data_IF_830677054754
#
_entry.id   IF_830677054754
#
_cell.length_a   1.000
_cell.length_b   1.000
_cell.length_c   1.000
_cell.angle_alpha   90.00
_cell.angle_beta   90.00
_cell.angle_gamma   90.00
#
_symmetry.space_group_name_H-M   'P 1'
#
loop_
_entity.id
_entity.type
_entity.pdbx_description
1 polymer ?
#
# COMPACT_ATOMS: atom_id res chain seq x y z
N UNK A 1 4.35 -20.14 8.33
CA UNK A 1 3.48 -19.45 7.71
C UNK A 1 2.92 -17.69 7.87
N UNK A 2 3.14 -17.18 7.25
CA UNK A 2 2.64 -15.65 7.33
C UNK A 2 1.31 -15.31 8.20
N UNK A 3 1.35 -14.78 9.39
CA UNK A 3 0.45 -14.13 10.16
C UNK A 3 -0.87 -13.88 9.34
N UNK A 4 -0.63 -13.20 8.27
CA UNK A 4 -1.24 -12.24 7.45
C UNK A 4 -1.44 -12.98 6.14
N UNK A 5 -2.96 -13.00 6.11
CA UNK A 5 -3.38 -13.79 4.57
C UNK A 5 -3.10 -12.90 3.59
N UNK A 6 -2.05 -12.76 3.23
CA UNK A 6 -1.21 -12.05 1.44
C UNK A 6 -1.88 -12.52 0.28
N UNK A 7 -2.41 -11.97 -0.38
CA UNK A 7 -3.05 -12.27 -1.47
C UNK A 7 -1.92 -11.85 -2.78
N UNK A 8 -1.60 -13.08 -3.54
CA UNK A 8 -0.93 -13.01 -4.84
C UNK A 8 -2.52 -12.37 -6.18
N UNK A 9 -2.05 -11.20 -6.98
CA UNK A 9 -2.65 -10.84 -8.10
C UNK A 9 -2.40 -12.03 -9.18
N UNK A 10 -3.66 -12.27 -10.44
CA UNK A 10 -3.51 -12.98 -11.28
C UNK A 10 -2.69 -11.65 -12.24
N UNK A 11 -2.00 -12.67 -13.22
CA UNK A 11 -1.57 -12.06 -14.35
C UNK A 11 -2.25 -11.82 -15.30
N UNK A 12 -1.95 -10.86 -16.12
CA UNK A 12 -2.77 -10.08 -17.09
C UNK A 12 -2.09 -10.22 -18.25
N UNK A 13 -1.01 -9.78 -18.55
CA UNK A 13 -0.03 -9.53 -19.88
C UNK A 13 1.67 -9.82 -19.60
N UNK A 14 1.78 -9.94 -20.82
CA UNK A 14 3.35 -10.49 -20.71
C UNK A 14 4.44 -9.01 -20.71
N UNK A 15 3.72 -7.78 -20.80
CA UNK A 15 4.54 -6.85 -20.74
C UNK A 15 3.94 -5.87 -19.55
N UNK A 16 3.16 -6.38 -18.70
CA UNK A 16 3.10 -6.28 -17.39
C UNK A 16 3.91 -7.03 -16.51
N UNK A 17 4.34 -8.21 -16.52
CA UNK A 17 4.55 -9.14 -16.33
C UNK A 17 6.67 -8.37 -16.03
N UNK A 18 6.71 -7.91 -16.93
CA UNK A 18 8.47 -7.23 -17.76
C UNK A 18 8.54 -5.87 -16.90
N UNK A 19 7.28 -5.30 -16.73
CA UNK A 19 6.53 -3.59 -15.99
C UNK A 19 6.90 -4.44 -14.45
N UNK A 20 6.53 -5.14 -14.21
CA UNK A 20 6.57 -5.50 -12.62
C UNK A 20 8.26 -5.94 -12.23
N UNK A 21 8.93 -6.80 -13.10
CA UNK A 21 10.29 -6.33 -12.76
C UNK A 21 11.31 -5.17 -12.88
N UNK A 22 10.64 -4.05 -13.46
CA UNK A 22 11.61 -2.80 -13.76
C UNK A 22 11.28 -2.39 -12.39
N UNK A 23 9.81 -2.62 -11.39
CA UNK A 23 9.28 -2.01 -10.44
C UNK A 23 10.84 -2.00 -8.96
N UNK A 24 11.32 -3.41 -9.58
CA UNK A 24 12.76 -3.75 -8.80
C UNK A 24 12.52 -3.49 -6.97
N UNK A 25 11.61 -4.40 -6.56
CA UNK A 25 10.89 -4.44 -5.71
C UNK A 25 10.53 -2.96 -4.62
N UNK A 26 9.93 -2.19 -5.45
CA UNK A 26 9.17 -1.15 -4.98
C UNK A 26 7.98 -1.59 -3.62
N UNK A 27 7.95 -0.75 -2.69
CA UNK A 27 7.12 -0.73 -1.63
C UNK A 27 6.12 0.75 -1.76
N UNK A 28 4.56 0.39 -1.89
CA UNK A 28 3.82 1.82 -1.75
C UNK A 28 2.73 1.67 -0.83
N UNK A 29 2.55 2.84 -0.25
CA UNK A 29 1.55 3.37 0.47
C UNK A 29 0.39 3.96 -0.11
N UNK A 30 -0.76 3.24 -0.41
CA UNK A 30 -1.84 3.53 -1.46
C UNK A 30 -3.20 4.17 -0.13
N UNK A 31 -3.34 5.72 -0.73
CA UNK A 31 -4.36 6.39 -0.19
C UNK A 31 -5.08 7.08 -1.25
N UNK A 32 -6.43 7.81 -0.52
CA UNK A 32 -7.31 8.40 -1.42
C UNK A 32 -7.74 9.86 -0.90
N UNK A 33 -9.02 10.59 -1.65
CA UNK A 33 -9.46 11.70 -0.87
C UNK A 33 -10.62 11.13 0.27
N UNK A 34 -10.81 10.05 0.36
CA UNK A 34 -12.02 10.09 1.84
C UNK A 34 -11.49 10.96 2.83
N UNK A 35 -12.66 12.10 3.05
CA UNK A 35 -12.26 12.85 3.57
C UNK A 35 -12.34 12.52 5.35
N UNK A 36 -12.64 11.41 5.76
CA UNK A 36 -12.28 11.11 7.17
C UNK A 36 -11.02 10.70 7.52
N UNK A 37 -10.15 10.06 6.55
CA UNK A 37 -8.75 9.70 6.35
C UNK A 37 -8.04 10.58 6.47
N UNK A 38 -7.84 11.39 5.10
CA UNK A 38 -7.07 11.97 4.01
C UNK A 38 -6.30 13.02 5.53
N UNK A 39 -6.64 13.69 6.22
CA UNK A 39 -5.59 14.87 6.90
C UNK A 39 -5.17 14.14 7.97
N UNK A 40 -5.27 13.10 8.43
CA UNK A 40 -4.50 12.51 9.25
C UNK A 40 -3.92 11.62 8.51
N UNK A 41 -3.92 10.49 7.40
CA UNK A 41 -2.67 9.91 6.43
C UNK A 41 -1.58 11.23 6.42
N UNK A 42 -1.73 12.49 5.32
CA UNK A 42 -1.31 13.39 5.37
C UNK A 42 -0.39 13.41 6.85
N UNK A 43 -1.00 14.00 8.12
CA UNK A 43 -0.15 14.92 8.96
C UNK A 43 0.38 13.46 9.52
N UNK A 44 0.32 12.40 9.41
CA UNK A 44 0.55 11.62 11.13
C UNK A 44 1.32 10.25 10.29
N UNK A 45 0.49 9.75 8.84
CA UNK A 45 1.03 8.52 8.34
C UNK A 45 2.24 8.21 7.48
N UNK A 46 1.89 9.42 6.38
CA UNK A 46 3.03 9.61 5.36
C UNK A 46 4.44 10.24 5.70
N UNK A 47 4.17 11.24 7.11
CA UNK A 47 5.89 11.40 7.58
C UNK A 47 6.51 10.40 8.35
N UNK A 48 5.79 9.71 8.53
CA UNK A 48 6.21 8.81 9.67
C UNK A 48 6.89 6.99 8.57
N UNK A 49 6.10 7.29 7.28
CA UNK A 49 6.84 6.74 6.62
C UNK A 49 8.11 6.37 6.72
N UNK A 50 8.84 4.58 6.53
CA UNK A 50 9.52 5.04 6.08
C UNK A 50 10.46 4.94 4.77
N UNK A 51 11.68 5.33 4.20
CA UNK A 51 12.10 6.17 3.39
C UNK A 51 11.65 4.96 1.81
N UNK A 52 11.94 3.45 1.95
CA UNK A 52 11.78 2.94 1.00
C UNK A 52 10.04 2.80 0.98
N UNK A 53 8.93 3.47 1.19
CA UNK A 53 7.53 3.03 1.11
C UNK A 53 7.27 4.08 0.51
N UNK A 54 6.98 4.60 -0.81
CA UNK A 54 6.18 5.62 -1.66
C UNK A 54 4.71 5.60 -1.54
N UNK A 55 4.53 6.78 -0.67
CA UNK A 55 3.16 7.13 -1.05
C UNK A 55 2.68 7.17 -2.40
N UNK A 56 1.52 6.60 -2.75
CA UNK A 56 0.79 6.41 -4.21
C UNK A 56 -0.63 6.53 -3.81
N UNK A 57 -1.19 8.08 -4.19
CA UNK A 57 -2.55 9.11 -3.89
C UNK A 57 -3.49 8.54 -5.09
N UNK A 58 -4.52 8.21 -4.75
CA UNK A 58 -5.70 7.38 -5.79
C UNK A 58 -6.71 8.00 -5.44
N UNK A 59 -7.54 9.17 -6.90
CA UNK A 59 -8.52 9.94 -7.45
C UNK A 59 -9.72 8.40 -8.25
N UNK A 60 -10.52 8.07 -7.17
CA UNK A 60 -11.16 6.90 -8.20
C UNK A 60 -10.35 5.80 -8.15
N UNK A 61 -10.40 5.38 -9.23
CA UNK A 61 -9.52 4.55 -10.06
C UNK A 61 -8.11 5.19 -10.57
N UNK A 62 -7.99 6.52 -10.35
CA UNK A 62 -6.86 6.80 -11.05
C UNK A 62 -5.76 7.23 -10.24
N UNK A 63 -4.59 7.28 -10.45
CA UNK A 63 -3.28 7.45 -9.98
C UNK A 63 -3.01 8.67 -10.39
N UNK A 64 -2.78 9.80 -9.45
CA UNK A 64 -2.17 10.89 -9.84
C UNK A 64 -0.38 11.20 -9.98
N UNK A 65 0.64 10.56 -9.22
CA UNK A 65 1.70 10.17 -9.56
C UNK A 65 2.59 9.97 -10.72
N UNK A 66 2.83 11.31 -11.22
CA UNK A 66 3.80 11.02 -12.71
C UNK A 66 4.97 10.19 -13.05
N UNK A 67 5.32 10.05 -11.88
CA UNK A 67 6.77 9.23 -12.18
C UNK A 67 6.56 7.74 -12.83
N UNK A 68 5.07 7.42 -12.50
CA UNK A 68 4.93 6.11 -13.42
C UNK A 68 4.25 6.01 -14.77
N UNK A 69 4.34 4.83 -15.48
CA UNK A 69 3.17 4.58 -16.02
C UNK A 69 1.84 3.86 -15.59
N UNK A 70 0.96 5.16 -15.46
CA UNK A 70 -0.18 4.86 -14.85
C UNK A 70 -1.07 3.86 -15.24
N UNK A 71 -1.00 3.51 -16.49
CA UNK A 71 -1.85 2.32 -17.20
C UNK A 71 -1.24 1.23 -16.30
N UNK A 72 -0.33 0.75 -16.65
CA UNK A 72 0.34 -0.40 -15.71
C UNK A 72 -0.18 -0.31 -14.16
N UNK A 73 0.16 0.72 -13.50
CA UNK A 73 0.27 0.88 -12.03
C UNK A 73 -1.29 1.05 -11.76
N UNK A 74 -2.47 1.45 -12.63
CA UNK A 74 -3.86 1.29 -12.36
C UNK A 74 -3.98 -0.32 -12.56
N UNK A 75 -3.33 -0.83 -13.59
CA UNK A 75 -3.89 -2.11 -13.97
C UNK A 75 -3.45 -3.01 -11.96
N UNK A 76 -2.06 -2.60 -11.73
CA UNK A 76 -1.92 -3.59 -10.01
C UNK A 76 -2.89 -3.06 -9.28
N UNK A 77 -3.89 -2.44 -9.31
CA UNK A 77 -4.87 -1.39 -8.51
C UNK A 77 -5.96 -2.38 -8.62
N UNK A 78 -5.85 -2.89 -9.84
CA UNK A 78 -7.71 -3.54 -10.05
C UNK A 78 -7.16 -4.56 -9.86
N UNK A 79 -6.04 -5.51 -9.30
CA UNK A 79 -6.07 -6.79 -8.82
C UNK A 79 -6.19 -6.84 -7.13
N UNK A 80 -6.69 -5.43 -6.74
CA UNK A 80 -6.82 -5.55 -5.00
C UNK A 80 -8.05 -6.25 -5.18
N UNK A 81 -8.35 -7.51 -4.17
CA UNK A 81 -9.29 -7.85 -4.03
C UNK A 81 -10.45 -7.25 -2.52
N UNK A 82 -9.94 -6.36 -2.38
CA UNK A 82 -10.35 -5.18 -1.56
C UNK A 82 -10.05 -3.62 -1.91
N UNK A 83 -10.25 -3.18 -3.11
CA UNK A 83 -10.04 -1.89 -4.15
C UNK A 83 -10.72 -0.50 -2.37
N UNK A 84 -11.98 -1.01 -2.11
CA UNK A 84 -12.26 -0.02 -2.04
C UNK A 84 -12.14 -0.07 -0.36
N UNK A 85 -11.17 -0.87 0.43
CA UNK A 85 -10.60 -0.61 1.18
C UNK A 85 -9.43 0.29 1.80
N UNK A 86 -9.07 1.36 1.36
CA UNK A 86 -8.09 2.08 1.69
C UNK A 86 -8.15 2.36 3.19
N UNK A 87 -7.07 3.00 3.82
CA UNK A 87 -5.51 2.84 2.99
C UNK A 87 -4.81 1.59 2.64
N UNK A 88 -4.08 1.22 1.77
CA UNK A 88 -3.61 0.12 1.56
C UNK A 88 -2.35 -0.15 0.86
N UNK A 89 -1.43 -1.20 1.72
CA UNK A 89 -0.04 -1.93 1.55
C UNK A 89 -0.19 -2.54 0.51
N UNK A 90 1.07 -2.09 -0.84
CA UNK A 90 1.59 -3.02 -1.52
C UNK A 90 3.19 -3.09 -1.79
N UNK A 91 3.29 -4.25 -1.84
CA UNK A 91 4.77 -4.34 -2.12
C UNK A 91 4.97 -5.18 -3.08
N UNK A 92 5.87 -5.10 -4.20
CA UNK A 92 5.82 -5.89 -5.54
C UNK A 92 7.58 -6.84 -5.11
N UNK A 93 7.68 -8.12 -5.29
CA UNK A 93 8.90 -8.79 -5.11
C UNK A 93 8.54 -10.12 -6.14
N UNK A 94 9.81 -9.88 -6.45
CA UNK A 94 9.99 -10.74 -8.46
C UNK A 94 9.31 -10.90 -9.02
N UNK A 95 8.83 -9.55 -9.55
CA UNK A 95 7.77 -9.76 -10.63
C UNK A 95 5.95 -9.89 -10.03
N UNK A 96 5.87 -10.03 -8.91
CA UNK A 96 4.70 -10.77 -8.07
C UNK A 96 4.06 -9.95 -7.20
N UNK A 97 3.13 -9.00 -7.17
CA UNK A 97 2.69 -8.00 -6.21
C UNK A 97 1.72 -8.70 -4.99
N UNK A 98 2.11 -8.20 -4.16
CA UNK A 98 0.98 -8.50 -2.77
C UNK A 98 0.96 -7.03 -2.46
N UNK A 99 -0.22 -7.41 -1.47
CA UNK A 99 -1.25 -6.48 -1.20
C UNK A 99 -1.84 -6.65 0.10
N UNK A 100 -1.75 -6.07 1.11
CA UNK A 100 -3.27 -5.81 1.98
C UNK A 100 -3.62 -4.66 2.36
N UNK A 101 -5.18 -4.42 3.26
CA UNK A 101 -5.62 -3.13 3.72
C UNK A 101 -5.31 -3.17 5.06
N UNK A 102 -4.76 -1.59 5.02
CA UNK A 102 -5.05 -1.26 6.84
C UNK A 102 -6.29 -0.43 7.33
N UNK A 103 -7.65 -0.74 6.48
CA UNK A 103 -8.42 0.05 6.72
C UNK A 103 -8.72 -0.22 8.12
N UNK A 104 -9.15 -1.77 8.68
CA UNK A 104 -9.78 -1.82 9.83
C UNK A 104 -9.14 -1.08 10.69
N UNK A 105 -7.75 -1.03 10.95
CA UNK A 105 -6.49 -0.68 11.95
C UNK A 105 -7.07 0.52 11.84
N UNK A 106 -7.10 1.28 10.80
CA UNK A 106 -7.04 2.72 10.23
C UNK A 106 -7.90 3.50 10.80
N UNK A 107 -9.29 2.87 10.10
CA UNK A 107 -10.40 3.35 10.81
C UNK A 107 -11.00 3.02 12.65
N UNK A 108 -10.50 2.52 13.37
CA UNK A 108 -10.31 1.73 14.50
C UNK A 108 -9.34 3.07 14.98
N UNK A 109 -8.52 3.44 14.80
CA UNK A 109 -7.67 4.37 15.15
C UNK A 109 -8.36 6.03 15.47
N UNK A 110 -8.66 6.08 14.00
CA UNK A 110 -9.48 7.51 13.58
C UNK A 110 -11.02 8.10 14.60
N UNK A 111 -11.32 6.90 14.91
CA UNK A 111 -12.80 6.77 15.83
C UNK A 111 -12.15 6.88 17.17
N UNK A 112 -11.23 6.27 18.08
CA UNK A 112 -10.97 6.11 19.04
C UNK A 112 -9.73 6.61 19.31
N UNK A 113 -8.62 7.70 18.59
CA UNK A 113 -7.33 8.06 19.39
C UNK A 113 -6.49 6.86 19.65
N UNK A 114 -6.77 5.66 19.75
CA UNK A 114 -5.91 4.53 20.34
C UNK A 114 -5.16 3.73 19.50
N UNK A 115 -4.19 2.64 19.68
CA UNK A 115 -3.45 1.91 18.77
C UNK A 115 -3.34 2.59 17.37
N UNK A 116 -2.39 3.59 17.49
CA UNK A 116 -1.73 3.86 16.32
C UNK A 116 -0.53 2.91 16.30
N UNK A 117 -0.03 2.90 17.46
CA UNK A 117 0.99 1.60 16.79
C UNK A 117 0.67 -0.02 16.25
N UNK A 118 -0.65 -0.28 16.31
CA UNK A 118 -0.95 -1.31 15.23
C UNK A 118 -0.61 -1.33 13.80
N UNK A 119 -1.20 0.31 13.32
CA UNK A 119 -0.66 0.64 11.72
C UNK A 119 0.39 0.43 11.72
N UNK A 120 1.48 1.13 12.81
CA UNK A 120 2.69 1.38 12.56
C UNK A 120 3.67 -0.32 12.27
N UNK A 121 3.17 -1.20 13.11
CA UNK A 121 3.64 -2.57 13.14
C UNK A 121 2.88 -3.11 11.68
N UNK A 122 1.62 -2.78 11.53
CA UNK A 122 0.93 -3.83 10.01
C UNK A 122 2.37 -3.61 9.37
N UNK A 123 2.59 -2.05 9.11
CA UNK A 123 3.33 -1.59 7.84
C UNK A 123 4.54 -1.89 7.83
N UNK A 124 5.18 -2.41 8.83
CA UNK A 124 6.58 -3.04 9.38
C UNK A 124 6.34 -4.15 8.68
N UNK A 125 5.44 -5.46 9.58
CA UNK A 125 5.45 -6.67 9.12
C UNK A 125 5.33 -7.17 7.91
N UNK A 126 4.51 -5.76 7.34
CA UNK A 126 4.21 -6.19 5.83
C UNK A 126 5.38 -6.19 4.60
N UNK A 127 5.84 -4.99 4.92
CA UNK A 127 6.98 -4.64 4.17
C UNK A 127 8.39 -5.39 4.72
N UNK A 128 8.05 -5.69 5.68
CA UNK A 128 9.30 -6.96 6.12
C UNK A 128 10.80 -6.17 6.10
N UNK A 129 10.58 -4.74 7.32
CA UNK A 129 11.61 -3.74 7.54
C UNK A 129 12.20 -4.13 9.11
N UNK A 130 13.57 -5.05 8.92
CA UNK A 130 13.34 -5.21 10.39
C UNK A 130 13.54 -4.09 11.12
N UNK A 131 12.61 -4.51 12.43
CA UNK A 131 12.87 -3.66 13.69
C UNK A 131 14.28 -3.27 13.67
N UNK A 132 15.16 -1.82 13.46
CA UNK A 132 15.69 -1.59 13.99
C UNK A 132 15.35 -1.43 15.58
N UNK A 133 16.33 -2.20 16.52
CA UNK A 133 16.28 -2.10 17.71
C UNK A 133 16.53 -0.45 17.99
N UNK A 134 15.69 -0.12 19.07
CA UNK A 134 16.14 1.28 19.17
C UNK A 134 15.78 1.12 20.94
#
# INVERSE_FOLDING_TARGET
>A
MSPFGWIKAKKDTKEFDEYLVTLGNKNFFCYNNRVKGFECINNEIIPNLHEDVEPIFLIGKSIENTSYDTGYLSNIFRHFKNYNRFPHLVKIRNGEIFDTSLNSEFFSYLDTGKNKKRIDRKIEQFFEFKEIGK
#
